data_IF_860278003341
#
_entry.id   IF_860278003341
#
_cell.length_a   1.000
_cell.length_b   1.000
_cell.length_c   1.000
_cell.angle_alpha   90.00
_cell.angle_beta   90.00
_cell.angle_gamma   90.00
#
_symmetry.space_group_name_H-M   'P 1'
#
loop_
_entity.id
_entity.type
_entity.pdbx_description
1 polymer ?
#
# COMPACT_ATOMS: atom_id res chain seq x y z
N UNK A 1 10.97 -5.41 -18.91
CA UNK A 1 11.01 -4.31 -19.73
C UNK A 1 10.26 -3.27 -18.39
N UNK A 2 9.20 -4.07 -17.56
CA UNK A 2 8.80 -3.53 -16.44
C UNK A 2 9.04 -2.74 -15.46
N UNK A 3 9.80 -3.68 -15.10
CA UNK A 3 11.47 -3.11 -13.76
C UNK A 3 11.94 -1.64 -14.55
N UNK A 4 12.39 -1.65 -14.83
CA UNK A 4 12.98 -0.59 -16.06
C UNK A 4 11.78 0.63 -15.89
N UNK A 5 10.65 0.41 -16.62
CA UNK A 5 9.72 2.00 -16.41
C UNK A 5 9.45 2.28 -14.70
N UNK A 6 9.16 0.91 -13.82
CA UNK A 6 8.60 1.50 -12.79
C UNK A 6 10.36 2.08 -11.70
N UNK A 7 11.26 1.97 -12.50
CA UNK A 7 12.51 2.76 -11.65
C UNK A 7 12.06 4.13 -12.49
N UNK A 8 12.49 4.30 -13.53
CA UNK A 8 11.87 5.34 -14.14
C UNK A 8 10.92 6.97 -13.54
N UNK A 9 10.17 6.04 -13.68
CA UNK A 9 8.85 6.68 -12.89
C UNK A 9 9.42 7.14 -11.23
N UNK A 10 9.57 5.84 -11.06
CA UNK A 10 9.88 6.60 -9.48
C UNK A 10 11.06 7.22 -8.92
N UNK A 11 12.18 7.11 -9.75
CA UNK A 11 12.89 7.99 -10.11
C UNK A 11 12.98 9.81 -10.24
N UNK A 12 12.11 9.57 -11.26
CA UNK A 12 11.34 11.22 -11.79
C UNK A 12 10.71 11.74 -10.49
N UNK A 13 9.64 10.97 -10.10
CA UNK A 13 8.84 10.94 -8.90
C UNK A 13 9.61 11.26 -7.58
N UNK A 14 10.53 11.15 -7.26
CA UNK A 14 11.40 11.49 -6.15
C UNK A 14 11.84 12.83 -5.46
N UNK A 15 11.91 13.64 -6.47
CA UNK A 15 12.03 14.81 -6.19
C UNK A 15 10.73 15.37 -5.29
N UNK A 16 9.37 15.41 -5.45
CA UNK A 16 8.07 15.87 -5.48
C UNK A 16 7.97 14.89 -4.09
N UNK A 17 8.60 13.22 -3.62
CA UNK A 17 8.76 12.53 -2.88
C UNK A 17 9.44 13.97 -1.54
N UNK A 18 10.13 14.25 -1.86
CA UNK A 18 11.41 14.48 -1.17
C UNK A 18 10.69 16.22 -0.01
N UNK A 19 10.04 16.81 -1.28
CA UNK A 19 9.04 18.01 -0.92
C UNK A 19 7.64 17.72 -0.41
N UNK A 20 7.10 16.81 -0.68
CA UNK A 20 6.44 16.37 0.27
C UNK A 20 6.57 16.00 1.79
N UNK A 21 7.56 15.24 2.07
CA UNK A 21 7.62 14.81 3.34
C UNK A 21 8.53 15.56 3.84
N UNK A 22 8.94 16.91 3.30
CA UNK A 22 9.44 17.95 4.40
C UNK A 22 8.19 18.69 4.64
N UNK A 23 6.99 18.78 4.09
CA UNK A 23 5.63 19.65 4.74
C UNK A 23 4.95 18.11 4.95
N UNK A 24 4.65 17.27 4.99
CA UNK A 24 4.08 16.18 6.09
C UNK A 24 4.72 16.26 7.46
N UNK A 25 6.74 16.02 7.33
CA UNK A 25 7.08 16.33 8.23
C UNK A 25 7.03 17.52 9.59
N UNK A 26 6.92 18.41 9.16
CA UNK A 26 6.23 19.32 9.62
C UNK A 26 5.06 19.54 10.25
N UNK A 27 3.73 18.97 9.40
CA UNK A 27 2.41 18.78 10.16
C UNK A 27 2.63 17.85 11.04
N UNK A 28 3.14 16.63 11.24
CA UNK A 28 3.22 15.51 12.07
C UNK A 28 4.17 16.20 12.93
N UNK A 29 5.15 17.25 13.18
CA UNK A 29 6.00 17.60 14.41
C UNK A 29 4.52 18.82 15.02
N UNK A 30 4.12 19.41 14.39
CA UNK A 30 3.02 20.17 15.07
C UNK A 30 2.42 19.60 15.61
N UNK A 31 1.27 18.35 15.21
CA UNK A 31 0.35 17.33 15.50
C UNK A 31 0.52 16.68 16.81
N UNK A 32 1.74 15.85 16.73
CA UNK A 32 2.10 14.79 18.03
C UNK A 32 3.62 14.70 17.99
N UNK A 33 4.47 15.42 17.47
CA UNK A 33 5.83 15.23 17.73
C UNK A 33 6.64 13.97 17.04
N UNK A 34 5.98 13.14 16.48
CA UNK A 34 6.28 11.73 16.32
C UNK A 34 7.39 11.58 15.04
N UNK A 35 7.55 9.88 14.80
CA UNK A 35 8.48 10.17 13.27
C UNK A 35 7.96 10.01 11.90
N UNK A 36 8.70 10.86 10.82
CA UNK A 36 7.71 11.44 9.61
C UNK A 36 7.43 9.46 9.06
N UNK A 37 8.42 8.61 9.44
CA UNK A 37 7.70 7.32 8.46
C UNK A 37 7.50 6.37 9.45
N UNK A 38 6.71 5.18 9.40
CA UNK A 38 5.91 4.32 9.88
C UNK A 38 6.90 3.20 8.73
N UNK A 39 7.42 2.15 9.07
CA UNK A 39 7.51 0.89 8.50
C UNK A 39 7.38 -0.58 9.00
N UNK A 40 6.77 -0.96 8.62
CA UNK A 40 6.20 -2.41 8.72
C UNK A 40 6.43 -3.42 7.29
N UNK A 41 6.77 -4.22 8.15
CA UNK A 41 7.12 -5.55 7.77
C UNK A 41 6.22 -6.15 6.67
N UNK A 42 6.46 -6.07 5.57
CA UNK A 42 5.60 -6.95 4.13
C UNK A 42 6.33 -7.92 3.89
N UNK A 43 5.28 -8.94 3.35
CA UNK A 43 5.64 -10.49 2.33
C UNK A 43 6.00 -9.36 0.84
N UNK A 44 7.25 -9.68 0.36
CA UNK A 44 7.97 -9.34 -1.16
C UNK A 44 7.75 -10.86 -2.29
N UNK A 45 8.76 -9.99 -2.92
CA UNK A 45 8.56 -11.36 -4.10
C UNK A 45 9.38 -12.57 -3.73
N UNK A 46 8.88 -13.62 -3.91
CA UNK A 46 9.24 -14.97 -3.56
C UNK A 46 9.40 -15.17 -1.66
N UNK A 47 8.65 -14.46 -0.85
CA UNK A 47 8.14 -14.70 0.06
C UNK A 47 9.12 -13.72 0.67
N UNK A 48 10.33 -12.88 0.39
CA UNK A 48 11.33 -12.31 1.08
C UNK A 48 10.37 -11.22 1.70
N UNK A 49 10.88 -10.98 3.18
CA UNK A 49 10.12 -9.92 4.24
C UNK A 49 11.04 -8.88 3.43
N UNK A 50 10.24 -8.07 3.60
CA UNK A 50 11.25 -6.01 3.66
C UNK A 50 10.35 -4.84 4.36
N UNK A 51 10.50 -4.03 4.56
CA UNK A 51 10.30 -2.85 5.39
C UNK A 51 9.56 -1.96 4.46
N UNK A 52 7.84 -1.75 4.45
CA UNK A 52 7.48 -1.10 3.63
C UNK A 52 7.06 0.59 4.35
N UNK A 53 7.38 1.72 3.15
CA UNK A 53 7.90 2.69 3.57
C UNK A 53 6.52 3.25 3.88
N UNK A 54 5.93 3.97 4.79
CA UNK A 54 4.40 5.12 4.67
C UNK A 54 5.22 5.88 5.12
N UNK A 55 4.17 7.30 5.32
CA UNK A 55 4.20 8.52 6.14
C UNK A 55 2.93 7.87 7.62
N UNK A 56 3.80 8.41 8.66
CA UNK A 56 3.52 7.98 10.10
C UNK A 56 1.63 8.61 9.99
N UNK A 57 0.79 8.02 10.27
CA UNK A 57 -0.30 8.19 10.23
C UNK A 57 -1.59 7.64 11.26
N UNK A 58 -0.48 7.67 12.25
CA UNK A 58 -1.10 6.86 13.81
C UNK A 58 -0.27 7.09 14.96
N UNK A 59 -0.72 7.55 15.90
CA UNK A 59 0.11 7.92 17.44
C UNK A 59 1.55 6.97 17.70
N UNK A 60 2.40 7.36 18.25
CA UNK A 60 3.14 6.19 18.52
C UNK A 60 2.85 5.38 19.22
N UNK A 61 3.47 4.10 18.71
CA UNK A 61 3.03 2.54 19.31
C UNK A 61 1.94 2.11 19.68
N UNK A 62 0.78 2.24 18.54
CA UNK A 62 -0.30 2.18 18.25
C UNK A 62 -0.49 0.99 18.28
N UNK A 63 -1.26 0.51 18.94
CA UNK A 63 -1.66 -1.06 19.59
C UNK A 63 -2.21 -1.98 17.95
N UNK A 64 -1.57 -2.73 17.71
CA UNK A 64 -1.83 -3.66 16.63
C UNK A 64 -3.84 -4.27 16.99
N UNK A 65 -4.67 -3.56 16.33
CA UNK A 65 -5.94 -4.21 16.64
C UNK A 65 -6.02 -4.76 14.82
N UNK A 66 -7.22 -5.77 14.73
CA UNK A 66 -6.99 -6.55 14.22
C UNK A 66 -8.68 -7.05 14.24
N UNK A 67 -9.17 -7.17 12.62
CA UNK A 67 -10.67 -7.63 12.42
C UNK A 67 -10.85 -9.14 12.79
N UNK A 68 -11.97 -9.99 13.13
CA UNK A 68 -12.10 -11.71 12.82
C UNK A 68 -11.17 -11.95 11.79
N UNK A 69 -11.81 -11.73 10.68
CA UNK A 69 -10.73 -12.13 9.61
C UNK A 69 -9.63 -11.55 9.40
N UNK A 70 -8.70 -11.44 10.54
CA UNK A 70 -7.11 -11.54 10.38
C UNK A 70 -6.63 -9.86 10.05
N UNK A 71 -7.49 -9.35 9.02
CA UNK A 71 -7.38 -7.75 8.58
C UNK A 71 -6.86 -6.64 9.59
N UNK A 72 -5.99 -6.08 9.32
CA UNK A 72 -6.22 -5.15 9.69
C UNK A 72 -7.30 -3.72 10.30
N UNK A 73 -7.53 -3.81 11.50
CA UNK A 73 -8.72 -2.71 11.42
C UNK A 73 -8.53 -0.96 10.95
N UNK A 74 -9.46 -0.84 10.39
CA UNK A 74 -9.53 -0.06 9.59
C UNK A 74 -10.77 1.49 9.28
N UNK A 75 -11.22 1.53 10.47
CA UNK A 75 -12.56 2.14 10.58
C UNK A 75 -12.42 4.17 10.73
N UNK A 76 -13.24 4.46 10.22
CA UNK A 76 -13.50 6.09 10.23
C UNK A 76 -13.03 6.91 11.45
N UNK A 77 -13.43 6.29 12.65
CA UNK A 77 -13.25 6.67 14.05
C UNK A 77 -12.22 6.31 14.74
N UNK A 78 -11.48 5.32 13.73
CA UNK A 78 -10.20 4.80 14.71
C UNK A 78 -9.23 5.71 15.82
N UNK A 79 -9.26 5.69 16.46
CA UNK A 79 -8.63 6.56 17.83
C UNK A 79 -7.08 7.06 17.93
N UNK A 80 -6.49 5.34 17.15
CA UNK A 80 -4.90 5.57 16.79
C UNK A 80 -4.67 6.48 15.91
N UNK A 81 -5.57 7.08 14.57
CA UNK A 81 -5.24 7.60 13.58
C UNK A 81 -5.34 9.40 14.25
N UNK A 82 -3.87 10.12 13.66
CA UNK A 82 -3.73 11.66 14.42
C UNK A 82 -4.52 12.22 13.32
N UNK A 83 -4.75 13.77 13.79
CA UNK A 83 -5.31 14.88 12.83
C UNK A 83 -4.63 14.40 11.39
N UNK A 84 -3.13 14.90 11.28
CA UNK A 84 -2.78 14.49 10.07
C UNK A 84 -2.81 13.25 9.74
N UNK A 85 -2.80 12.49 10.37
CA UNK A 85 -2.97 10.85 9.88
C UNK A 85 -4.93 11.39 8.96
N UNK A 86 -5.51 11.62 9.52
CA UNK A 86 -6.82 11.70 8.67
C UNK A 86 -6.71 12.09 7.47
N UNK A 87 -6.10 13.12 7.07
CA UNK A 87 -6.12 13.78 5.89
C UNK A 87 -4.84 12.47 4.95
N UNK A 88 -3.83 12.40 5.92
CA UNK A 88 -3.12 11.59 4.65
C UNK A 88 -3.49 10.13 4.04
N UNK A 89 -4.41 9.53 5.24
CA UNK A 89 -5.20 8.36 4.49
C UNK A 89 -6.09 8.71 3.56
N UNK A 90 -7.07 9.65 3.76
CA UNK A 90 -8.08 10.40 3.16
C UNK A 90 -7.50 10.72 1.58
N UNK A 91 -6.52 11.00 1.50
CA UNK A 91 -5.92 11.49 0.05
C UNK A 91 -4.87 10.61 -0.61
N UNK A 92 -4.54 9.18 0.31
CA UNK A 92 -3.87 8.20 -0.15
C UNK A 92 -2.05 9.06 -0.09
N UNK A 93 -2.10 9.73 0.66
CA UNK A 93 -0.73 10.61 0.39
C UNK A 93 0.74 9.74 1.62
N UNK A 94 -0.27 9.20 2.47
CA UNK A 94 0.68 8.28 3.28
C UNK A 94 1.44 7.07 2.52
N UNK A 95 0.94 6.88 1.36
CA UNK A 95 1.77 5.37 0.59
C UNK A 95 2.05 6.33 -0.29
N UNK A 96 3.05 7.43 -0.73
CA UNK A 96 3.44 8.00 -1.51
C UNK A 96 5.08 7.13 -0.91
N UNK A 97 5.73 7.47 0.33
CA UNK A 97 7.09 6.94 0.44
C UNK A 97 7.15 5.55 -0.17
N UNK A 98 6.17 4.48 -0.56
CA UNK A 98 6.24 3.44 -1.31
C UNK A 98 7.34 3.50 -2.51
N UNK A 99 7.41 4.79 -3.27
CA UNK A 99 8.31 4.86 -4.42
C UNK A 99 9.44 4.91 -3.44
N UNK A 100 10.02 5.05 -2.57
CA UNK A 100 11.63 4.62 -2.16
C UNK A 100 11.71 3.12 -2.57
N UNK A 101 10.43 2.53 -1.98
CA UNK A 101 10.69 0.52 -2.08
C UNK A 101 10.29 0.22 -3.43
N UNK A 102 9.75 0.54 -4.59
CA UNK A 102 10.71 0.45 -5.88
C UNK A 102 11.61 0.99 -6.48
N UNK A 103 12.19 2.16 -5.67
CA UNK A 103 13.48 2.36 -6.39
C UNK A 103 15.06 1.15 -5.79
N UNK A 104 14.43 0.67 -4.60
CA UNK A 104 15.19 0.41 -3.81
C UNK A 104 15.16 -1.47 -4.35
N UNK A 105 13.84 -1.31 -5.15
CA UNK A 105 13.26 -2.83 -6.01
C UNK A 105 12.84 -4.04 -5.27
N UNK A 106 12.14 -3.32 -3.59
CA UNK A 106 11.20 -4.38 -3.16
C UNK A 106 10.21 -4.37 -3.86
N UNK A 107 9.44 -3.33 -4.38
CA UNK A 107 8.80 -3.36 -5.32
C UNK A 107 8.45 -3.07 -6.64
N UNK A 108 6.88 -2.75 -7.07
CA UNK A 108 6.74 -2.22 -8.30
C UNK A 108 5.64 -1.26 -8.45
N UNK A 109 5.04 -0.38 -9.38
CA UNK A 109 4.39 0.36 -9.20
C UNK A 109 2.80 0.10 -9.08
N UNK A 110 2.14 -1.14 -9.94
CA UNK A 110 1.57 -2.00 -9.96
C UNK A 110 1.38 -3.31 -9.65
N UNK A 111 1.49 -3.99 -8.97
CA UNK A 111 1.31 -5.61 -8.45
C UNK A 111 0.28 -5.61 -7.41
N UNK A 112 0.08 -7.40 -6.64
CA UNK A 112 -0.60 -7.60 -5.77
C UNK A 112 -0.39 -6.58 -4.45
N UNK A 113 -1.01 -6.20 -3.74
CA UNK A 113 -0.93 -5.36 -2.61
C UNK A 113 -0.21 -6.84 -1.32
N UNK A 114 1.10 -5.99 -0.82
CA UNK A 114 1.68 -6.83 0.35
C UNK A 114 1.33 -6.81 1.71
N UNK A 115 0.93 -7.87 1.64
CA UNK A 115 0.15 -8.75 3.18
C UNK A 115 1.31 -8.42 4.06
N UNK A 116 1.20 -8.30 5.50
CA UNK A 116 1.76 -8.05 6.46
C UNK A 116 2.35 -9.94 6.48
N UNK A 117 3.77 -9.82 7.51
CA UNK A 117 4.90 -11.21 7.07
C UNK A 117 4.34 -12.45 7.63
N UNK A 118 2.90 -11.62 8.49
CA UNK A 118 2.35 -12.78 9.37
C UNK A 118 1.62 -13.82 8.45
N UNK A 119 1.27 -13.10 7.82
CA UNK A 119 0.16 -14.09 6.48
C UNK A 119 1.02 -15.06 5.43
N UNK A 120 2.85 -14.87 5.70
CA UNK A 120 3.23 -15.83 4.55
C UNK A 120 2.96 -17.15 4.99
N UNK A 121 2.90 -17.89 7.01
CA UNK A 121 2.46 -18.92 6.31
C UNK A 121 0.99 -19.41 6.38
N UNK A 122 0.23 -18.60 6.27
CA UNK A 122 -1.18 -18.62 6.02
C UNK A 122 -1.87 -18.78 4.65
N UNK A 123 -0.68 -18.47 3.64
CA UNK A 123 -1.19 -18.85 2.42
C UNK A 123 -1.30 -19.97 1.63
N UNK A 124 -2.24 -20.98 0.99
CA UNK A 124 -2.51 -21.91 0.54
C UNK A 124 -1.41 -22.09 -0.55
N UNK A 125 -1.02 -23.24 -1.41
CA UNK A 125 -0.34 -23.25 -2.48
C UNK A 125 -0.98 -22.67 -3.51
N UNK A 126 -2.02 -22.05 -3.63
CA UNK A 126 -2.59 -21.98 -4.79
C UNK A 126 -2.03 -20.09 -4.76
N UNK A 127 -2.07 -19.88 -3.54
CA UNK A 127 -2.39 -18.27 -3.16
C UNK A 127 -0.71 -17.59 -3.22
N UNK A 128 0.08 -18.86 -3.31
CA UNK A 128 1.07 -18.76 -3.53
C UNK A 128 1.68 -17.99 -4.67
N UNK A 129 1.15 -18.05 -5.64
CA UNK A 129 1.18 -17.42 -7.04
C UNK A 129 1.48 -16.24 -7.21
N UNK A 130 0.32 -15.67 -5.79
CA UNK A 130 0.89 -13.93 -5.92
C UNK A 130 2.33 -13.82 -5.58
N UNK A 131 3.04 -14.11 -5.20
CA UNK A 131 4.00 -14.36 -4.45
C UNK A 131 5.20 -14.24 -5.65
N UNK A 132 4.94 -14.89 -6.61
CA UNK A 132 5.67 -14.62 -7.78
C UNK A 132 6.41 -13.33 -8.95
N UNK A 133 5.34 -12.40 -8.38
CA UNK A 133 5.62 -11.12 -8.78
C UNK A 133 5.93 -10.29 -7.41
N UNK A 134 6.37 -8.98 -8.07
CA UNK A 134 6.83 -7.92 -6.85
C UNK A 134 5.36 -7.18 -6.57
N UNK A 135 5.31 -7.37 -5.12
CA UNK A 135 3.85 -6.08 -5.00
C UNK A 135 3.79 -4.83 -5.34
N UNK A 136 2.81 -3.96 -5.38
CA UNK A 136 2.67 -2.59 -5.93
C UNK A 136 2.15 -1.64 -4.86
N UNK A 137 2.27 -0.64 -5.04
CA UNK A 137 1.65 0.31 -4.50
C UNK A 137 0.88 0.40 -5.21
N UNK A 138 -0.15 0.51 -6.05
CA UNK A 138 -1.39 -0.10 -6.40
C UNK A 138 -1.41 -1.66 -6.98
N UNK A 139 -2.72 -1.77 -7.30
CA UNK A 139 -3.11 -3.30 -7.99
C UNK A 139 -4.56 -3.34 -8.72
N UNK A 140 -4.67 -4.68 -8.90
CA UNK A 140 -5.93 -4.88 -9.58
C UNK A 140 -6.82 -4.91 -8.43
N UNK A 141 -6.72 -5.52 -7.12
CA UNK A 141 -7.82 -5.62 -5.71
C UNK A 141 -8.38 -4.33 -5.70
N UNK A 142 -6.85 -3.08 -5.21
CA UNK A 142 -6.99 -1.90 -5.11
C UNK A 142 -8.17 -1.30 -6.29
N UNK A 143 -7.74 -1.26 -7.41
CA UNK A 143 -8.03 -0.43 -8.19
C UNK A 143 -9.84 -0.55 -8.58
N UNK A 144 -10.50 -1.69 -8.04
CA UNK A 144 -11.93 -1.62 -8.20
C UNK A 144 -12.30 -2.18 -7.13
N UNK A 145 -11.86 -2.77 -5.59
CA UNK A 145 -12.42 -2.86 -4.71
C UNK A 145 -11.90 -1.83 -3.58
N UNK A 146 -10.84 -1.49 -3.62
CA UNK A 146 -10.15 -0.98 -2.80
C UNK A 146 -9.98 -1.51 -0.93
N UNK A 147 -11.04 -1.28 -0.12
CA UNK A 147 -10.84 -1.86 1.40
C UNK A 147 -12.39 -2.55 1.48
N UNK A 148 -13.16 -2.52 0.35
CA UNK A 148 -14.60 -2.99 0.44
C UNK A 148 -14.97 -4.74 0.49
N UNK A 149 -13.35 -5.22 0.08
CA UNK A 149 -14.24 -6.89 0.12
C UNK A 149 -13.16 -7.30 1.70
N UNK A 150 -13.24 -8.44 1.56
CA UNK A 150 -12.80 -9.43 2.55
C UNK A 150 -11.25 -9.75 1.74
N UNK A 151 -10.28 -10.63 2.75
CA UNK A 151 -9.31 -10.95 2.63
C UNK A 151 -9.20 -12.02 1.75
N UNK A 152 -10.45 -12.95 1.51
CA UNK A 152 -10.67 -13.69 0.18
C UNK A 152 -10.81 -13.63 -0.78
N UNK A 153 -11.68 -12.55 -1.19
CA UNK A 153 -12.33 -11.46 -2.29
C UNK A 153 -10.28 -11.06 -3.04
N UNK A 154 -10.12 -10.46 -2.11
CA UNK A 154 -8.94 -9.16 -2.11
C UNK A 154 -7.63 -10.64 -2.84
N UNK A 155 -7.60 -11.55 -2.14
CA UNK A 155 -6.38 -12.83 -2.67
C UNK A 155 -6.93 -13.23 -4.14
N UNK A 156 -8.52 -13.88 -4.00
CA UNK A 156 -8.68 -13.77 -5.87
C UNK A 156 -8.53 -12.64 -6.44
N UNK A 157 -8.62 -11.46 -6.66
CA UNK A 157 -8.40 -10.59 -7.19
C UNK A 157 -6.81 -10.35 -7.64
N UNK A 158 -5.89 -10.74 -6.63
CA UNK A 158 -4.71 -10.57 -6.83
C UNK A 158 -3.85 -11.64 -7.63
N UNK A 159 -4.61 -12.82 -7.66
CA UNK A 159 -4.30 -13.78 -8.33
C UNK A 159 -4.52 -14.03 -9.46
N UNK A 160 -5.82 -13.45 -9.89
CA UNK A 160 -6.54 -12.71 -11.11
C UNK A 160 -5.61 -11.81 -12.03
N UNK A 161 -4.97 -10.99 -11.01
CA UNK A 161 -3.98 -9.78 -11.71
C UNK A 161 -2.53 -10.69 -12.61
N UNK A 162 -2.46 -11.46 -11.48
CA UNK A 162 -1.10 -12.19 -11.55
C UNK A 162 -0.88 -13.35 -12.67
N UNK A 163 -2.05 -13.96 -12.78
CA UNK A 163 -2.50 -14.16 -14.51
C UNK A 163 -2.29 -13.86 -15.50
N UNK A 164 -2.98 -12.78 -15.43
CA UNK A 164 -3.51 -11.51 -16.77
C UNK A 164 -2.18 -10.72 -16.80
N UNK A 165 -1.75 -10.76 -16.22
CA UNK A 165 -0.22 -9.86 -15.94
C UNK A 165 0.46 -9.32 -17.95
N UNK A 166 -0.11 -8.48 -17.45
CA UNK A 166 0.39 -7.81 -19.21
C UNK A 166 0.72 -5.95 -18.67
N UNK A 167 1.07 -5.40 -19.71
CA UNK A 167 1.16 -4.24 -19.94
C UNK A 167 0.00 -3.46 -20.15
N UNK A 168 -1.09 -3.65 -20.95
CA UNK A 168 -2.32 -3.09 -21.52
C UNK A 168 -2.77 -3.19 -20.18
N UNK A 169 -2.82 -4.47 -19.34
CA UNK A 169 -3.34 -4.51 -17.98
C UNK A 169 -3.02 -3.75 -16.91
N UNK A 170 -1.66 -3.36 -17.05
CA UNK A 170 -0.76 -2.80 -16.16
C UNK A 170 -1.60 -1.01 -16.01
N UNK A 171 -1.72 -0.54 -17.49
CA UNK A 171 -2.47 0.82 -17.85
C UNK A 171 -3.95 0.87 -17.37
N UNK A 172 -4.38 -0.19 -17.59
CA UNK A 172 -6.14 -0.51 -16.89
C UNK A 172 -5.93 -0.41 -15.41
N UNK A 173 -5.30 -0.72 -15.20
CA UNK A 173 -5.02 -1.16 -13.47
C UNK A 173 -4.42 0.62 -13.08
N UNK A 174 -3.56 1.30 -13.72
CA UNK A 174 -3.62 2.49 -13.21
C UNK A 174 -4.38 3.96 -13.84
N UNK A 175 -5.46 3.66 -14.73
CA UNK A 175 -6.31 3.79 -15.26
C UNK A 175 -7.59 3.92 -13.89
N UNK A 176 -7.98 2.72 -13.48
CA UNK A 176 -8.82 2.75 -12.45
C UNK A 176 -8.70 3.12 -11.13
N UNK A 177 -7.29 3.24 -10.80
CA UNK A 177 -6.95 3.55 -9.67
C UNK A 177 -6.79 5.26 -9.40
N UNK A 178 -6.38 5.66 -10.51
CA UNK A 178 -6.64 7.29 -10.58
C UNK A 178 -7.87 7.57 -10.49
N UNK A 179 -9.00 6.95 -10.85
CA UNK A 179 -10.37 7.05 -10.87
C UNK A 179 -10.95 6.65 -9.14
N UNK A 180 -10.90 6.29 -8.80
CA UNK A 180 -10.79 5.54 -7.10
C UNK A 180 -10.34 6.34 -6.13
N UNK A 181 -9.24 6.69 -6.44
CA UNK A 181 -8.54 7.55 -5.37
C UNK A 181 -8.91 9.19 -5.58
N UNK A 182 -9.49 9.61 -6.67
CA UNK A 182 -9.87 10.89 -6.87
C UNK A 182 -11.93 10.95 -6.55
N UNK A 183 -12.07 9.51 -6.36
CA UNK A 183 -13.68 9.45 -5.62
C UNK A 183 -13.78 9.28 -4.25
N UNK A 184 -12.61 9.27 -3.57
CA UNK A 184 -12.86 9.20 -2.48
C UNK A 184 -13.44 7.96 -1.74
N UNK A 185 -13.74 6.70 -2.48
CA UNK A 185 -14.77 5.70 -2.35
C UNK A 185 -14.09 4.99 -1.23
N UNK A 186 -14.49 3.98 -0.59
CA UNK A 186 -14.25 2.96 0.06
C UNK A 186 -12.44 3.72 0.81
N UNK A 187 -12.30 4.80 1.23
CA UNK A 187 -10.72 4.61 2.12
C UNK A 187 -10.79 3.50 3.19
N UNK A 188 -12.37 3.87 3.69
CA UNK A 188 -12.33 2.97 5.79
C UNK A 188 -12.98 1.61 5.09
N UNK A 189 -13.24 0.98 6.37
CA UNK A 189 -13.59 -0.34 6.10
C UNK A 189 -15.01 -0.25 7.19
N UNK A 190 -16.24 -0.45 6.26
CA UNK A 190 -17.39 -0.19 7.25
C UNK A 190 -17.44 -1.23 8.39
#
# INVERSE_FOLDING_TARGET
>A
MKRVIDFIIALCAFPFVLLLSIVVWIAIKCDDGGPLFHMASRIGKNGRIFKMFKFRSMIVNAPDLRMEDGSTYNAADDPRVTKVGKFLRKTSLDEIPQLLNVLIGDMALIGPRPDSAFYLEHYTPEERVILTVRPGITGWNQAINRNSVGTKEKLQADIYYVKHLNFFFDIKVLWLTFKTVLSHKDVYRA
#
